data_IF_381425085318
#
_entry.id   IF_381425085318
#
_cell.length_a   1.000
_cell.length_b   1.000
_cell.length_c   1.000
_cell.angle_alpha   90.00
_cell.angle_beta   90.00
_cell.angle_gamma   90.00
#
_symmetry.space_group_name_H-M   'P 1'
#
loop_
_entity.id
_entity.type
_entity.pdbx_description
1 polymer ?
#
# COMPACT_ATOMS: atom_id res chain seq x y z
N UNK A 1 -19.25 -31.32 66.23
CA UNK A 1 -18.01 -30.43 65.84
C UNK A 1 -17.69 -30.81 64.54
N UNK A 2 -17.36 -32.00 64.74
CA UNK A 2 -16.27 -32.74 63.36
C UNK A 2 -17.59 -32.63 61.95
N UNK A 3 -18.74 -32.65 62.04
CA UNK A 3 -19.77 -32.69 60.92
C UNK A 3 -19.86 -31.60 59.82
N UNK A 4 -19.67 -30.66 60.99
CA UNK A 4 -19.91 -29.30 60.22
C UNK A 4 -18.50 -28.62 59.56
N UNK A 5 -17.63 -29.20 60.46
CA UNK A 5 -16.70 -28.78 59.29
C UNK A 5 -15.98 -29.32 58.19
N UNK A 6 -16.78 -30.71 57.76
CA UNK A 6 -16.28 -31.39 56.62
C UNK A 6 -17.38 -30.36 55.55
N UNK A 7 -18.62 -30.06 56.13
CA UNK A 7 -19.91 -29.87 55.00
C UNK A 7 -19.43 -28.55 54.66
N UNK A 8 -18.57 -27.39 55.15
CA UNK A 8 -18.12 -26.17 54.98
C UNK A 8 -17.09 -25.93 54.35
N UNK A 9 -16.28 -27.48 54.12
CA UNK A 9 -14.90 -27.48 53.37
C UNK A 9 -15.30 -27.66 51.67
N UNK A 10 -16.46 -28.56 51.71
CA UNK A 10 -17.13 -29.36 50.35
C UNK A 10 -17.57 -27.93 49.84
N UNK A 11 -18.16 -27.34 50.56
CA UNK A 11 -18.86 -25.99 50.13
C UNK A 11 -17.56 -25.00 49.24
N UNK A 12 -16.61 -25.27 50.07
CA UNK A 12 -15.38 -23.86 49.71
C UNK A 12 -15.08 -24.79 48.14
N UNK A 13 -14.60 -26.23 48.01
CA UNK A 13 -14.13 -26.89 46.87
C UNK A 13 -15.32 -26.98 46.12
N UNK A 14 -16.54 -26.36 46.04
CA UNK A 14 -17.42 -26.79 44.94
C UNK A 14 -17.90 -25.54 44.18
N UNK A 15 -17.71 -24.17 45.28
CA UNK A 15 -17.29 -23.42 44.91
C UNK A 15 -16.19 -22.58 43.64
N UNK A 16 -14.75 -23.29 44.53
CA UNK A 16 -14.12 -22.61 43.53
C UNK A 16 -13.63 -23.43 42.72
N UNK A 17 -14.14 -24.55 42.21
CA UNK A 17 -14.52 -25.28 41.08
C UNK A 17 -15.25 -25.20 40.06
N UNK A 18 -16.18 -23.80 40.31
CA UNK A 18 -17.56 -22.71 39.15
C UNK A 18 -16.88 -21.97 38.87
N UNK A 19 -15.84 -21.53 39.51
CA UNK A 19 -15.49 -20.14 39.36
C UNK A 19 -14.40 -20.62 37.85
N UNK A 20 -13.62 -21.61 38.51
CA UNK A 20 -12.32 -21.83 37.78
C UNK A 20 -13.15 -22.69 36.45
N UNK A 21 -14.06 -23.36 36.06
CA UNK A 21 -14.49 -23.43 34.78
C UNK A 21 -15.22 -22.43 34.29
N UNK A 22 -16.17 -21.40 34.80
CA UNK A 22 -16.15 -19.98 34.52
C UNK A 22 -15.45 -19.80 33.84
N UNK A 23 -14.14 -19.21 34.35
CA UNK A 23 -13.44 -18.73 34.07
C UNK A 23 -12.69 -19.24 32.46
N UNK A 24 -12.55 -20.52 32.52
CA UNK A 24 -12.28 -21.54 31.22
C UNK A 24 -12.75 -21.23 30.13
N UNK A 25 -13.79 -21.18 30.58
CA UNK A 25 -15.67 -21.34 29.29
C UNK A 25 -15.34 -19.57 29.00
N UNK A 26 -14.88 -18.74 29.48
CA UNK A 26 -15.03 -17.38 28.71
C UNK A 26 -13.82 -16.83 28.10
N UNK A 27 -12.26 -17.59 28.25
CA UNK A 27 -11.16 -17.59 27.90
C UNK A 27 -11.25 -18.37 26.43
N UNK A 28 -12.26 -19.41 26.80
CA UNK A 28 -12.02 -20.17 24.84
C UNK A 28 -13.27 -19.65 24.12
N UNK A 29 -14.04 -18.51 24.56
CA UNK A 29 -14.70 -17.80 23.84
C UNK A 29 -14.03 -16.94 23.81
N UNK A 30 -13.18 -15.97 24.25
CA UNK A 30 -12.45 -15.17 23.72
C UNK A 30 -11.71 -15.28 22.81
N UNK A 31 -11.28 -16.60 23.03
CA UNK A 31 -10.05 -17.03 21.47
C UNK A 31 -10.88 -17.82 20.52
N UNK A 32 -12.22 -18.05 20.90
CA UNK A 32 -13.18 -18.30 19.56
C UNK A 32 -13.25 -16.94 18.89
N UNK A 33 -13.38 -16.16 19.32
CA UNK A 33 -14.05 -14.53 19.07
C UNK A 33 -12.80 -14.07 18.66
N UNK A 34 -11.57 -14.13 19.33
CA UNK A 34 -10.13 -13.45 18.38
C UNK A 34 -9.89 -14.05 17.14
N UNK A 35 -10.14 -15.53 16.99
CA UNK A 35 -10.30 -16.04 15.84
C UNK A 35 -10.63 -15.45 14.78
N UNK A 36 -12.28 -15.70 14.71
CA UNK A 36 -13.15 -14.56 13.61
C UNK A 36 -13.23 -12.96 13.49
N UNK A 37 -12.29 -12.26 14.38
CA UNK A 37 -11.63 -11.43 13.97
C UNK A 37 -10.83 -11.02 13.44
N UNK A 38 -9.44 -12.16 14.01
CA UNK A 38 -8.35 -12.14 12.80
C UNK A 38 -8.86 -12.39 11.60
N UNK A 39 -9.63 -13.04 11.35
CA UNK A 39 -9.91 -13.88 9.79
C UNK A 39 -10.36 -12.95 9.11
N UNK A 40 -11.63 -11.76 9.58
CA UNK A 40 -12.52 -10.74 9.77
C UNK A 40 -11.44 -9.57 8.80
N UNK A 41 -10.91 -9.36 9.69
CA UNK A 41 -9.90 -8.53 9.52
C UNK A 41 -8.86 -8.47 8.57
N UNK A 42 -7.97 -10.00 8.49
CA UNK A 42 -7.50 -9.97 7.35
C UNK A 42 -7.76 -9.72 6.04
N UNK A 43 -9.36 -10.50 6.14
CA UNK A 43 -9.61 -10.16 4.87
C UNK A 43 -10.53 -8.83 4.20
N UNK A 44 -10.34 -8.40 5.09
CA UNK A 44 -10.89 -6.78 4.86
C UNK A 44 -9.54 -5.81 4.72
N UNK A 45 -8.47 -6.36 4.98
CA UNK A 45 -7.56 -5.81 4.70
C UNK A 45 -6.54 -6.18 3.54
N UNK A 46 -7.11 -6.95 3.13
CA UNK A 46 -6.62 -7.23 1.37
C UNK A 46 -8.16 -6.60 0.70
N UNK A 47 -9.23 -6.97 1.08
CA UNK A 47 -9.91 -6.45 0.15
C UNK A 47 -9.69 -4.65 0.44
N UNK A 48 -9.30 -3.91 1.03
CA UNK A 48 -8.80 -2.44 1.18
C UNK A 48 -7.76 -2.32 0.38
N UNK A 49 -6.83 -2.70 0.71
CA UNK A 49 -5.55 -2.94 0.12
C UNK A 49 -5.47 -3.04 -1.46
N UNK A 50 -6.69 -4.13 -2.07
CA UNK A 50 -6.92 -3.89 -3.20
C UNK A 50 -7.82 -3.03 -4.17
N UNK A 51 -9.03 -2.33 -3.21
CA UNK A 51 -9.54 -1.23 -3.38
C UNK A 51 -8.57 0.05 -3.47
N UNK A 52 -7.79 0.08 -2.94
CA UNK A 52 -7.35 1.09 -2.73
C UNK A 52 -6.02 2.07 -3.69
N UNK A 53 -5.67 0.38 -4.07
CA UNK A 53 -4.67 -0.16 -5.08
C UNK A 53 -4.87 0.44 -6.56
N UNK A 54 -6.33 0.11 -6.64
CA UNK A 54 -7.03 0.20 -7.81
C UNK A 54 -7.38 1.67 -8.59
N UNK A 55 -8.22 2.46 -7.13
CA UNK A 55 -8.57 3.60 -7.22
C UNK A 55 -7.43 4.19 -7.17
N UNK A 56 -6.01 4.17 -6.72
CA UNK A 56 -5.18 5.14 -7.26
C UNK A 56 -4.55 4.72 -8.50
N UNK A 57 -4.50 3.57 -8.70
CA UNK A 57 -4.12 3.80 -10.46
C UNK A 57 -5.20 4.16 -11.33
N UNK A 58 -6.63 4.46 -11.14
CA UNK A 58 -7.32 5.08 -11.67
C UNK A 58 -6.94 6.58 -11.70
N UNK A 59 -6.97 6.92 -10.41
CA UNK A 59 -6.66 8.59 -10.41
C UNK A 59 -5.27 8.62 -11.06
N UNK A 60 -4.82 8.02 -10.71
CA UNK A 60 -3.11 8.24 -11.48
C UNK A 60 -3.14 8.29 -12.94
N UNK A 61 -3.79 7.50 -14.04
CA UNK A 61 -3.96 7.20 -15.00
C UNK A 61 -4.76 8.58 -15.48
N UNK A 62 -5.88 9.14 -15.03
CA UNK A 62 -7.14 10.61 -14.72
C UNK A 62 -6.16 11.67 -15.08
N UNK A 63 -5.19 11.56 -14.09
CA UNK A 63 -4.18 12.90 -13.89
C UNK A 63 -2.87 12.86 -14.65
N UNK A 64 -2.35 11.71 -15.32
CA UNK A 64 -1.66 11.88 -16.15
C UNK A 64 0.01 11.67 -14.71
N UNK A 65 -0.56 11.11 -13.62
CA UNK A 65 0.48 11.46 -12.89
C UNK A 65 1.47 9.80 -12.58
N UNK A 66 2.39 10.09 -12.24
CA UNK A 66 3.12 9.02 -12.39
C UNK A 66 3.48 8.16 -11.17
N UNK A 67 3.33 6.58 -10.83
CA UNK A 67 3.37 5.96 -10.07
C UNK A 67 4.91 5.77 -10.24
N UNK A 68 5.46 5.73 -8.83
CA UNK A 68 6.58 5.05 -8.58
C UNK A 68 6.48 4.09 -8.14
N UNK A 69 7.67 3.20 -8.38
CA UNK A 69 7.54 1.44 -8.37
C UNK A 69 9.10 1.20 -7.41
N UNK A 70 9.55 2.61 -6.86
CA UNK A 70 11.09 2.21 -5.86
C UNK A 70 10.30 1.87 -4.39
N UNK A 71 9.28 1.55 -3.88
CA UNK A 71 8.17 1.10 -2.88
C UNK A 71 7.75 -0.24 -3.03
N UNK A 72 8.07 -0.64 -4.36
CA UNK A 72 6.71 -2.30 -4.50
C UNK A 72 7.62 -2.70 -5.68
N UNK A 73 8.40 -3.41 -6.02
CA UNK A 73 9.92 -4.44 -6.34
C UNK A 73 9.10 -5.25 -7.25
N UNK A 74 7.92 -5.94 -7.05
CA UNK A 74 7.49 -6.82 -7.71
C UNK A 74 6.49 -6.08 -9.29
N UNK A 75 6.06 -4.74 -8.64
CA UNK A 75 5.65 -3.51 -9.74
C UNK A 75 6.85 -3.29 -10.66
N UNK A 76 8.36 -3.31 -10.60
CA UNK A 76 9.26 -2.96 -11.21
C UNK A 76 9.16 -4.13 -11.87
N UNK A 77 9.29 -5.62 -11.31
CA UNK A 77 9.47 -6.90 -12.18
C UNK A 77 8.82 -6.95 -13.35
N UNK A 78 7.15 -6.23 -13.06
CA UNK A 78 6.12 -6.77 -14.24
C UNK A 78 6.69 -5.96 -15.50
N UNK A 79 7.07 -4.55 -14.64
CA UNK A 79 7.53 -3.23 -16.25
C UNK A 79 8.94 -3.58 -16.77
N UNK A 80 9.53 -4.04 -15.96
CA UNK A 80 11.15 -3.87 -16.35
C UNK A 80 11.49 -5.59 -17.26
N UNK A 81 10.90 -6.26 -16.32
CA UNK A 81 11.95 -8.08 -16.51
C UNK A 81 10.65 -8.50 -16.85
N UNK A 82 9.14 -8.86 -16.45
CA UNK A 82 8.25 -10.05 -16.82
C UNK A 82 7.78 -9.85 -18.10
N UNK A 83 7.42 -8.34 -18.44
CA UNK A 83 6.59 -7.92 -19.90
C UNK A 83 5.39 -8.54 -20.09
N UNK A 84 4.16 -8.90 -19.29
CA UNK A 84 2.92 -9.79 -19.30
C UNK A 84 2.56 -9.48 -20.69
N UNK A 85 2.60 -10.62 -21.50
CA UNK A 85 1.56 -10.13 -22.70
C UNK A 85 0.24 -9.35 -22.71
N UNK A 86 -0.30 -9.34 -21.35
CA UNK A 86 -1.52 -8.25 -21.19
C UNK A 86 -1.03 -7.16 -21.54
N UNK A 87 -0.18 -6.75 -21.15
CA UNK A 87 0.49 -5.60 -21.32
C UNK A 87 1.51 -4.82 -22.26
N UNK A 88 1.52 -6.14 -23.48
CA UNK A 88 2.16 -5.43 -24.35
C UNK A 88 2.07 -4.49 -25.41
N UNK A 89 0.47 -4.05 -25.45
CA UNK A 89 0.15 -3.04 -26.40
C UNK A 89 0.35 -2.08 -25.40
N UNK A 90 0.36 -1.61 -24.58
CA UNK A 90 0.19 -0.19 -23.35
C UNK A 90 1.85 -0.10 -23.75
N UNK A 91 2.77 -1.44 -23.43
CA UNK A 91 4.24 -0.87 -23.56
C UNK A 91 4.74 -0.69 -25.01
N UNK A 92 4.42 -0.98 -26.05
CA UNK A 92 4.65 -0.52 -27.14
C UNK A 92 3.78 0.91 -27.32
N UNK A 93 3.05 1.16 -26.80
CA UNK A 93 2.31 2.29 -27.31
C UNK A 93 3.03 3.50 -26.67
N UNK A 94 3.97 2.94 -25.20
CA UNK A 94 5.13 3.23 -24.57
C UNK A 94 5.81 4.27 -25.23
N UNK A 95 6.36 2.66 -25.81
CA UNK A 95 7.98 2.72 -26.75
C UNK A 95 7.40 4.06 -27.55
N UNK A 96 6.83 3.90 -28.23
CA UNK A 96 6.47 4.84 -29.80
C UNK A 96 6.89 6.41 -29.14
N UNK A 97 6.22 6.25 -28.37
CA UNK A 97 6.29 8.05 -27.66
C UNK A 97 7.48 8.23 -26.81
N UNK A 98 7.63 7.33 -26.63
CA UNK A 98 9.37 7.81 -25.98
C UNK A 98 10.26 8.22 -26.92
N UNK A 99 10.23 6.85 -27.82
CA UNK A 99 11.33 6.92 -28.92
C UNK A 99 11.22 8.26 -29.69
N UNK A 100 10.07 8.91 -30.14
CA UNK A 100 9.74 9.95 -30.88
C UNK A 100 10.12 11.39 -29.70
N UNK A 101 9.96 10.81 -28.70
CA UNK A 101 10.34 12.74 -27.52
C UNK A 101 12.21 12.16 -27.45
N UNK A 102 12.74 10.82 -27.58
CA UNK A 102 13.97 10.83 -27.49
C UNK A 102 14.64 11.62 -28.83
N UNK A 103 14.00 11.26 -30.35
CA UNK A 103 14.39 11.21 -31.28
C UNK A 103 14.66 12.59 -31.52
N UNK A 104 13.39 13.47 -30.98
CA UNK A 104 13.21 14.99 -30.87
C UNK A 104 13.95 15.94 -30.32
N UNK A 105 14.03 15.77 -28.71
CA UNK A 105 15.32 16.16 -27.71
C UNK A 105 16.53 15.72 -28.87
N UNK A 106 16.93 14.52 -29.13
CA UNK A 106 18.34 14.33 -30.00
C UNK A 106 18.44 15.22 -31.10
N UNK A 107 17.55 16.47 -31.39
CA UNK A 107 17.87 16.90 -32.74
C UNK A 107 18.23 18.60 -31.82
N UNK A 108 18.30 19.04 -30.40
CA UNK A 108 19.14 19.84 -29.67
C UNK A 108 20.60 19.47 -29.52
N UNK A 109 21.40 20.13 -30.05
CA UNK A 109 22.75 19.88 -30.06
C UNK A 109 23.64 20.21 -28.33
N UNK A 110 22.98 21.26 -27.78
CA UNK A 110 22.68 21.31 -26.25
C UNK A 110 22.32 20.16 -25.42
N UNK A 111 21.12 19.26 -25.96
CA UNK A 111 20.86 18.02 -25.09
C UNK A 111 21.54 17.02 -25.46
N UNK A 112 22.50 17.07 -26.20
CA UNK A 112 23.42 16.28 -26.69
C UNK A 112 24.46 16.31 -26.28
N UNK A 113 25.34 17.19 -25.86
CA UNK A 113 26.55 17.82 -24.98
C UNK A 113 26.17 16.98 -23.40
N UNK A 114 24.61 17.96 -23.04
CA UNK A 114 24.43 17.47 -21.80
C UNK A 114 24.54 16.38 -21.32
N UNK A 115 24.06 15.20 -22.18
CA UNK A 115 23.90 13.78 -21.77
C UNK A 115 25.12 13.02 -22.02
N UNK A 116 26.47 13.27 -22.47
CA UNK A 116 27.52 13.35 -22.73
C UNK A 116 28.64 13.90 -21.45
N UNK A 117 28.16 14.52 -21.25
CA UNK A 117 28.48 15.27 -19.50
C UNK A 117 27.97 14.61 -18.93
N UNK A 118 26.68 14.50 -18.45
CA UNK A 118 26.26 13.45 -17.48
C UNK A 118 27.03 12.17 -17.30
N UNK A 119 27.02 11.31 -18.82
CA UNK A 119 28.03 10.09 -18.63
C UNK A 119 29.11 10.58 -18.29
N UNK A 120 29.89 11.26 -18.26
CA UNK A 120 31.47 11.64 -17.90
C UNK A 120 31.42 12.28 -16.42
N UNK A 121 30.45 12.78 -16.07
CA UNK A 121 30.86 13.24 -14.55
C UNK A 121 30.61 12.55 -13.34
N UNK A 122 32.06 12.07 -12.81
CA UNK A 122 32.28 11.31 -12.10
C UNK A 122 32.11 12.10 -10.40
N UNK A 123 32.15 13.31 -9.95
CA UNK A 123 32.23 13.93 -9.11
C UNK A 123 30.91 14.70 -8.68
N UNK A 124 30.58 15.08 -7.43
CA UNK A 124 29.33 15.56 -6.84
C UNK A 124 29.41 16.33 -7.46
N UNK A 125 30.67 17.43 -7.93
CA UNK A 125 30.18 19.10 -8.16
C UNK A 125 29.76 19.17 -9.92
N UNK A 126 30.40 18.11 -10.45
CA UNK A 126 30.48 17.98 -12.16
C UNK A 126 28.60 17.23 -11.94
N UNK A 127 28.34 16.34 -11.19
CA UNK A 127 27.31 15.92 -11.38
C UNK A 127 26.21 17.36 -11.04
N UNK A 128 25.96 17.95 -10.56
CA UNK A 128 25.43 19.31 -9.64
C UNK A 128 25.52 20.17 -10.93
N UNK A 129 26.54 20.51 -11.71
CA UNK A 129 26.72 21.63 -12.54
C UNK A 129 26.05 21.02 -13.76
N UNK A 130 26.13 19.63 -14.02
CA UNK A 130 25.12 19.02 -15.16
C UNK A 130 23.85 18.82 -14.71
N UNK A 131 23.64 18.76 -13.72
CA UNK A 131 22.25 19.10 -12.99
C UNK A 131 22.02 20.16 -13.58
N UNK A 132 21.94 21.55 -13.13
CA UNK A 132 21.72 22.74 -13.21
C UNK A 132 22.36 23.29 -14.83
N UNK A 133 22.66 22.70 -15.97
CA UNK A 133 22.65 23.04 -16.79
C UNK A 133 21.51 22.15 -17.91
N UNK A 134 20.81 20.96 -17.36
CA UNK A 134 19.60 20.38 -17.71
C UNK A 134 18.72 21.41 -17.04
N UNK A 135 18.56 21.61 -16.15
CA UNK A 135 17.33 22.53 -15.66
C UNK A 135 17.41 23.68 -16.44
N UNK A 136 18.22 24.43 -16.22
CA UNK A 136 17.95 25.56 -17.60
C UNK A 136 17.83 25.38 -19.16
N UNK A 137 18.14 23.97 -19.36
CA UNK A 137 17.73 23.29 -20.75
C UNK A 137 16.12 23.41 -20.78
N UNK A 138 15.84 22.52 -19.66
CA UNK A 138 14.36 22.22 -19.94
C UNK A 138 13.64 23.52 -19.71
N UNK A 139 14.01 24.72 -18.64
CA UNK A 139 13.15 26.10 -18.16
C UNK A 139 12.68 26.45 -20.12
N UNK A 140 14.07 25.99 -20.46
CA UNK A 140 13.97 27.40 -22.12
C UNK A 140 13.12 26.45 -22.77
N UNK A 141 13.16 24.75 -23.15
CA UNK A 141 12.92 24.45 -23.94
C UNK A 141 11.20 24.25 -23.91
N UNK A 142 10.71 24.15 -22.42
CA UNK A 142 9.39 24.25 -22.14
C UNK A 142 8.59 25.61 -22.27
N UNK A 143 9.49 26.83 -22.24
CA UNK A 143 8.82 28.31 -22.64
C UNK A 143 8.59 28.20 -24.68
N UNK A 144 9.30 27.69 -24.79
CA UNK A 144 9.31 28.13 -26.45
C UNK A 144 9.09 27.18 -27.53
N UNK A 145 9.42 26.24 -26.80
CA UNK A 145 8.75 24.59 -27.81
C UNK A 145 7.21 23.99 -27.42
N UNK A 146 6.24 24.68 -28.33
CA UNK A 146 5.16 23.79 -28.48
C UNK A 146 5.27 22.41 -29.01
N UNK A 147 6.09 22.18 -30.04
CA UNK A 147 6.08 20.28 -30.02
C UNK A 147 7.01 19.81 -29.27
N UNK A 148 7.85 20.47 -28.48
CA UNK A 148 8.38 19.43 -27.21
C UNK A 148 6.99 19.39 -26.09
N UNK A 149 6.44 20.04 -25.72
CA UNK A 149 5.32 19.91 -24.94
C UNK A 149 4.06 18.62 -25.62
N UNK A 150 3.52 19.00 -26.92
CA UNK A 150 3.04 18.19 -27.45
C UNK A 150 3.53 16.30 -27.29
N UNK A 151 5.11 16.22 -27.58
CA UNK A 151 5.30 14.94 -27.54
C UNK A 151 5.56 14.39 -26.13
N UNK A 152 5.82 15.15 -25.17
CA UNK A 152 5.89 15.06 -23.47
C UNK A 152 4.76 14.60 -23.07
N UNK A 153 3.74 15.43 -23.11
CA UNK A 153 2.49 14.90 -22.97
C UNK A 153 2.06 13.62 -23.06
N UNK A 154 2.27 13.41 -24.45
CA UNK A 154 2.07 11.89 -25.03
C UNK A 154 2.72 11.44 -24.49
N UNK A 155 4.04 11.22 -24.20
CA UNK A 155 5.13 10.21 -23.58
C UNK A 155 4.51 9.90 -22.25
N UNK A 156 4.36 10.91 -21.24
CA UNK A 156 3.50 11.15 -20.30
C UNK A 156 2.65 10.39 -19.81
N UNK A 157 1.29 10.72 -20.89
CA UNK A 157 -0.03 10.40 -21.08
C UNK A 157 0.25 8.46 -21.14
N UNK A 158 1.01 7.77 -21.80
CA UNK A 158 1.17 6.39 -22.25
C UNK A 158 2.16 5.49 -21.20
N UNK A 159 3.01 6.17 -20.83
CA UNK A 159 3.93 5.74 -19.50
C UNK A 159 2.81 5.76 -18.78
N UNK A 160 2.22 6.52 -18.15
CA UNK A 160 1.27 6.55 -16.58
C UNK A 160 0.09 5.36 -17.03
N UNK A 161 -0.33 5.50 -18.04
CA UNK A 161 -1.05 4.72 -18.65
C UNK A 161 -0.64 3.24 -18.73
N UNK A 162 0.21 2.50 -19.11
CA UNK A 162 1.10 1.49 -19.42
C UNK A 162 1.15 1.05 -17.53
N UNK A 163 1.94 1.90 -16.65
CA UNK A 163 2.10 1.94 -15.16
C UNK A 163 0.75 1.47 -14.55
N UNK A 164 -0.16 2.19 -15.29
CA UNK A 164 -1.81 1.87 -13.92
C UNK A 164 -2.37 0.52 -14.75
N UNK A 165 -1.89 0.35 -15.62
CA UNK A 165 -2.27 -1.13 -16.20
C UNK A 165 -0.98 -2.26 -16.05
N UNK A 166 -0.22 -2.15 -15.61
CA UNK A 166 0.98 -3.09 -14.90
C UNK A 166 0.54 -2.95 -13.06
N UNK A 167 -0.17 -1.69 -12.52
CA UNK A 167 -0.70 -1.74 -11.47
C UNK A 167 -1.86 -2.73 -10.97
N UNK A 168 -2.56 -2.90 -11.88
CA UNK A 168 -4.07 -3.23 -12.20
C UNK A 168 -3.67 -4.86 -12.44
N UNK A 169 -2.97 -5.30 -13.30
CA UNK A 169 -1.87 -6.24 -13.43
C UNK A 169 -1.82 -7.10 -12.11
N UNK A 170 -0.58 -6.50 -11.04
CA UNK A 170 -0.83 -6.75 -9.72
C UNK A 170 -1.41 -7.30 -8.82
N UNK A 171 -2.33 -6.41 -8.83
CA UNK A 171 -3.24 -6.47 -8.00
C UNK A 171 -4.31 -7.84 -8.17
N UNK A 172 -4.27 -7.70 -9.89
CA UNK A 172 -5.26 -9.54 -10.05
C UNK A 172 -3.79 -10.45 -9.50
N UNK A 173 -2.78 -10.79 -9.96
CA UNK A 173 -2.22 -11.65 -9.54
C UNK A 173 -2.32 -11.68 -7.58
N UNK A 174 -2.28 -10.63 -6.93
CA UNK A 174 -2.31 -10.53 -5.61
C UNK A 174 -3.70 -11.27 -4.98
N UNK A 175 -4.56 -10.62 -5.98
CA UNK A 175 -6.39 -11.59 -5.32
C UNK A 175 -5.96 -13.07 -5.50
N UNK A 176 -5.67 -13.12 -6.76
CA UNK A 176 -5.49 -15.19 -6.99
C UNK A 176 -4.57 -15.52 -5.87
N UNK A 177 -3.28 -14.80 -5.22
CA UNK A 177 -2.61 -15.85 -4.48
C UNK A 177 -3.18 -14.95 -2.95
N UNK A 178 -4.42 -14.57 -2.76
CA UNK A 178 -4.89 -14.38 -1.76
C UNK A 178 -4.46 -13.21 -0.67
N UNK A 179 -3.73 -12.51 -1.39
CA UNK A 179 -2.45 -11.37 -0.01
C UNK A 179 -2.91 -9.82 -0.69
N UNK A 180 -2.53 -9.17 0.63
CA UNK A 180 -2.47 -8.34 0.76
C UNK A 180 -1.62 -6.90 -0.59
N UNK A 181 -2.03 -6.14 -0.83
CA UNK A 181 -1.26 -5.40 -2.08
C UNK A 181 -0.64 -4.27 -0.54
N UNK A 182 1.10 -4.38 -1.29
CA UNK A 182 1.07 -2.70 -0.35
C UNK A 182 1.21 -1.28 -0.44
N UNK A 183 0.41 -0.66 0.23
CA UNK A 183 0.09 0.27 -0.34
C UNK A 183 1.12 1.74 0.16
N UNK A 184 2.10 1.68 0.09
CA UNK A 184 2.88 2.42 0.37
C UNK A 184 3.82 3.38 -0.53
N UNK A 185 3.66 3.15 -1.76
CA UNK A 185 3.55 3.95 -3.01
C UNK A 185 2.38 5.07 -3.16
N UNK A 186 1.61 5.13 -2.34
CA UNK A 186 0.33 6.16 -1.90
C UNK A 186 0.93 7.17 -1.57
N UNK A 187 1.00 7.99 -1.75
CA UNK A 187 1.25 9.62 -0.76
C UNK A 187 -0.05 9.69 0.14
N UNK A 188 0.01 9.81 1.54
CA UNK A 188 -1.00 10.12 2.14
C UNK A 188 -1.80 11.52 1.59
N UNK A 189 -1.47 12.43 0.85
CA UNK A 189 -2.27 12.91 0.16
C UNK A 189 -3.35 12.82 -0.49
N UNK A 190 -2.79 11.77 -1.63
CA UNK A 190 -4.02 11.02 -2.52
C UNK A 190 -4.49 10.06 -1.94
N UNK A 191 -4.39 9.39 -0.97
CA UNK A 191 -4.81 8.55 -0.16
C UNK A 191 -6.07 8.88 0.47
N UNK A 192 -6.03 10.10 1.26
CA UNK A 192 -6.63 11.14 1.97
C UNK A 192 -7.60 11.40 0.63
N UNK A 193 -7.33 11.85 -0.53
CA UNK A 193 -8.12 12.05 -1.73
C UNK A 193 -9.11 11.07 -1.90
N UNK A 194 -8.55 9.64 -1.72
CA UNK A 194 -9.03 8.74 -2.34
C UNK A 194 -10.18 8.40 -1.51
N UNK A 195 -10.15 8.46 -0.33
CA UNK A 195 -10.75 8.18 0.93
C UNK A 195 -12.24 8.83 0.84
N UNK A 196 -12.13 10.75 0.83
CA UNK A 196 -13.11 11.68 0.80
C UNK A 196 -13.57 11.03 -0.45
N UNK A 197 -13.69 10.93 -1.48
CA UNK A 197 -13.98 10.68 -3.04
C UNK A 197 -15.03 8.96 -3.11
N UNK A 198 -14.54 8.27 -2.47
CA UNK A 198 -14.63 7.11 -1.93
C UNK A 198 -15.59 6.46 -0.66
N UNK A 199 -16.70 6.55 -0.81
CA UNK A 199 -17.60 6.38 0.30
C UNK A 199 -17.53 4.56 0.73
N UNK A 200 -17.04 3.78 -0.24
CA UNK A 200 -17.21 2.62 0.25
C UNK A 200 -15.33 2.33 0.45
N UNK A 201 -14.47 3.09 -0.05
CA UNK A 201 -13.32 2.50 0.40
C UNK A 201 -13.10 3.30 1.62
N UNK A 202 -13.74 4.71 2.55
CA UNK A 202 -13.82 4.90 3.42
C UNK A 202 -14.45 4.42 4.58
N UNK A 203 -15.76 3.39 3.99
CA UNK A 203 -16.43 2.61 5.22
C UNK A 203 -15.44 1.31 4.87
N UNK A 204 -14.75 0.44 4.22
CA UNK A 204 -13.57 -0.13 4.31
C UNK A 204 -12.87 0.13 5.25
N UNK A 205 -11.83 1.54 5.06
CA UNK A 205 -10.83 2.05 5.82
C UNK A 205 -11.59 2.32 7.34
N UNK A 206 -12.99 2.27 7.84
CA UNK A 206 -13.33 2.33 9.08
C UNK A 206 -13.38 1.30 9.63
N UNK A 207 -14.09 0.22 9.00
CA UNK A 207 -14.09 -1.48 9.44
C UNK A 207 -12.91 -1.62 9.74
N UNK A 208 -11.81 -1.83 9.08
CA UNK A 208 -10.37 -2.56 9.08
C UNK A 208 -9.89 -1.80 10.64
N UNK A 209 -9.86 -0.50 10.62
CA UNK A 209 -9.79 0.12 11.96
C UNK A 209 -10.53 -0.29 13.25
N UNK A 210 -11.99 -0.22 13.03
CA UNK A 210 -12.64 -0.41 14.13
C UNK A 210 -12.12 -2.35 14.46
N UNK A 211 -12.34 -3.04 13.46
CA UNK A 211 -11.59 -4.38 13.63
C UNK A 211 -10.30 -4.59 14.50
N UNK A 212 -9.11 -3.90 14.28
CA UNK A 212 -7.91 -3.46 14.32
C UNK A 212 -8.13 -3.56 16.49
N UNK A 213 -9.06 -2.11 16.31
CA UNK A 213 -9.25 -1.64 17.75
C UNK A 213 -9.38 -3.04 18.76
N UNK A 214 -10.81 -3.25 18.19
CA UNK A 214 -11.89 -4.68 18.52
C UNK A 214 -10.51 -5.98 18.82
N UNK A 215 -9.84 -6.24 18.15
CA UNK A 215 -8.46 -7.54 18.08
C UNK A 215 -7.41 -6.77 19.23
N UNK A 216 -7.20 -5.22 19.56
CA UNK A 216 -5.62 -5.63 20.17
C UNK A 216 -6.82 -5.24 21.75
N UNK A 217 -7.92 -5.32 21.43
CA UNK A 217 -8.79 -5.18 22.73
C UNK A 217 -8.82 -6.33 23.80
N UNK A 218 -9.34 -7.62 22.54
CA UNK A 218 -9.96 -8.80 23.04
C UNK A 218 -8.06 -9.33 23.42
N UNK A 219 -6.94 -9.21 22.13
CA UNK A 219 -6.13 -9.79 22.76
C UNK A 219 -5.56 -8.90 24.31
N UNK A 220 -5.57 -7.95 24.60
CA UNK A 220 -5.44 -7.69 25.95
C UNK A 220 -6.36 -8.20 27.30
N UNK A 221 -7.35 -8.27 26.25
CA UNK A 221 -8.43 -9.33 27.80
C UNK A 221 -8.22 -10.38 27.94
N UNK A 222 -7.40 -11.12 27.05
CA UNK A 222 -6.99 -12.78 26.79
C UNK A 222 -5.31 -12.54 27.82
N UNK A 223 -4.91 -11.94 27.50
CA UNK A 223 -3.45 -12.28 28.17
C UNK A 223 -3.84 -11.70 29.44
N UNK A 224 -4.87 -10.69 29.68
CA UNK A 224 -4.84 -10.32 31.09
C UNK A 224 -5.19 -11.56 32.06
N UNK A 225 -6.67 -12.20 31.56
CA UNK A 225 -7.41 -13.33 32.21
C UNK A 225 -6.36 -14.26 31.93
N UNK A 226 -5.25 -14.94 31.28
CA UNK A 226 -4.09 -15.95 31.24
C UNK A 226 -3.47 -15.84 32.31
N UNK A 227 -3.33 -14.70 32.87
CA UNK A 227 -2.58 -14.52 34.03
C UNK A 227 -2.82 -14.11 35.16
N UNK A 228 -4.38 -13.70 35.39
CA UNK A 228 -4.75 -13.37 36.61
C UNK A 228 -4.99 -12.34 36.67
N UNK A 229 -4.65 -11.49 35.55
CA UNK A 229 -4.27 -9.58 35.80
C UNK A 229 -5.67 -9.01 36.02
N UNK A 230 -6.22 -8.62 37.11
CA UNK A 230 -7.79 -7.71 37.12
C UNK A 230 -7.38 -6.94 35.92
N UNK A 231 -8.57 -5.99 35.51
CA UNK A 231 -8.40 -4.76 34.79
C UNK A 231 -8.46 -3.81 35.96
N UNK A 232 -7.38 -3.31 35.79
CA UNK A 232 -7.20 -1.88 36.48
C UNK A 232 -8.78 -0.78 36.61
N UNK A 233 -9.20 -1.04 37.40
CA UNK A 233 -10.33 0.38 37.62
C UNK A 233 -9.93 1.54 36.10
N UNK A 234 -10.10 1.76 35.15
CA UNK A 234 -10.33 3.70 35.26
C UNK A 234 -10.65 4.39 36.46
N UNK A 235 -9.60 4.89 36.97
CA UNK A 235 -10.19 6.30 37.55
C UNK A 235 -10.92 7.55 36.83
#
# INVERSE_FOLDING_TARGET
MKTTLLSVLCLFISGWGSMQTALAQNLQEMEKSLSAINEELNQKTKEYSWQLVSAYADYCEANNKYISWNDVPYLQEIVEYNRPASLENYRLEHKVCKDALDKFLNTYKEYRELKKRQSEAVSKEEKDAVSAAFSAFWKKLRSEDNAYKELYYAERKTVCKYRSEALRYMIEQYKKDNKAVSTSMIKYSDRSYLLQKGSALELLDKEVNALESVQRELVRKITRAKYGLTEAKEE
#
